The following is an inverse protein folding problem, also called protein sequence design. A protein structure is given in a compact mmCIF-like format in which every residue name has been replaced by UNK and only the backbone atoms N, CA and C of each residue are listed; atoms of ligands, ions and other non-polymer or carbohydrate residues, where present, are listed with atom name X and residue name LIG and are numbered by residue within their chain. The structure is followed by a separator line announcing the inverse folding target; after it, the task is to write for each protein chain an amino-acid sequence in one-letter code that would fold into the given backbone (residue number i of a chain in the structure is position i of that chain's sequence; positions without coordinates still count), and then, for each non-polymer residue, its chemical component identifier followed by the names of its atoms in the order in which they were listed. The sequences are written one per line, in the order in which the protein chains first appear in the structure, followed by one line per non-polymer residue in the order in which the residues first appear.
data_IF_913306745026
#
_entry.id   IF_913306745026
#
_cell.length_a   1.000
_cell.length_b   1.000
_cell.length_c   1.000
_cell.angle_alpha   90.00
_cell.angle_beta   90.00
_cell.angle_gamma   90.00
#
_symmetry.space_group_name_H-M   'P 1'
#
loop_
_entity.id
_entity.type
_entity.pdbx_description
1 polymer ?
#
# COMPACT_ATOMS: atom_id res chain seq x y z
N UNK A 1 -50.71 -1.90 -50.89
CA UNK A 1 -49.84 -2.86 -51.23
C UNK A 1 -49.40 -2.54 -52.59
N UNK A 2 -47.81 -1.77 -52.78
CA UNK A 2 -47.00 -1.36 -54.03
C UNK A 2 -45.65 -1.73 -53.76
N UNK A 3 -44.96 -2.74 -54.17
CA UNK A 3 -43.50 -3.11 -54.59
C UNK A 3 -42.96 -2.56 -54.73
N UNK A 4 -41.77 -1.69 -54.34
CA UNK A 4 -40.89 -0.24 -54.58
C UNK A 4 -39.09 -1.53 -54.41
N UNK A 5 -38.73 -1.72 -56.13
CA UNK A 5 -37.04 -2.16 -55.96
C UNK A 5 -36.30 -0.93 -55.28
N UNK A 6 -35.44 -1.27 -54.79
CA UNK A 6 -33.90 -0.74 -54.22
C UNK A 6 -33.12 -1.53 -55.19
N UNK A 7 -31.80 -0.44 -55.33
CA UNK A 7 -31.02 -1.42 -55.80
C UNK A 7 -29.67 -1.67 -55.59
N UNK A 8 -28.96 -2.60 -55.52
CA UNK A 8 -27.45 -2.44 -54.80
C UNK A 8 -26.42 -1.52 -55.49
N UNK A 9 -26.15 -0.77 -54.22
CA UNK A 9 -24.53 -0.14 -54.16
C UNK A 9 -23.55 -0.56 -54.59
N UNK A 10 -22.70 -0.23 -55.33
CA UNK A 10 -21.09 -0.64 -55.83
C UNK A 10 -20.61 -0.02 -54.74
N UNK A 11 -19.70 0.37 -54.18
CA UNK A 11 -18.90 1.82 -53.03
C UNK A 11 -17.62 0.90 -52.99
N UNK A 12 -16.80 1.43 -54.29
CA UNK A 12 -15.15 1.84 -55.08
C UNK A 12 -14.36 2.75 -53.58
N UNK A 13 -13.49 1.87 -52.87
CA UNK A 13 -12.62 2.62 -52.39
C UNK A 13 -10.97 3.08 -53.29
N UNK A 14 -10.70 4.48 -53.25
CA UNK A 14 -9.77 4.27 -53.92
C UNK A 14 -8.13 4.38 -52.66
N UNK A 15 -7.56 3.56 -53.41
CA UNK A 15 -5.89 3.67 -52.82
C UNK A 15 -5.27 5.09 -52.91
N UNK A 16 -5.09 5.58 -51.48
CA UNK A 16 -3.69 6.39 -51.28
C UNK A 16 -2.47 5.83 -50.55
N UNK A 17 -1.65 5.63 -51.91
CA UNK A 17 0.20 5.18 -51.79
C UNK A 17 0.44 6.45 -51.53
N UNK A 18 1.33 6.60 -49.98
CA UNK A 18 2.10 7.61 -49.62
C UNK A 18 3.59 6.60 -49.40
N UNK A 19 4.23 7.16 -50.13
CA UNK A 19 5.89 6.85 -50.15
C UNK A 19 6.70 7.17 -49.05
N UNK A 20 7.34 6.51 -48.44
CA UNK A 20 8.79 6.73 -47.55
C UNK A 20 9.85 6.85 -48.62
N UNK A 21 10.54 7.77 -48.57
CA UNK A 21 12.15 8.05 -48.74
C UNK A 21 12.70 7.74 -47.83
N UNK A 22 13.46 6.81 -48.01
CA UNK A 22 14.89 6.11 -46.96
C UNK A 22 16.10 7.19 -47.79
N UNK A 23 16.82 7.50 -46.94
CA UNK A 23 17.72 8.36 -47.18
C UNK A 23 19.13 7.55 -47.25
N UNK A 24 20.20 7.86 -48.00
CA UNK A 24 21.06 7.07 -48.57
C UNK A 24 22.29 6.29 -48.26
N UNK A 25 22.70 4.85 -48.12
CA UNK A 25 24.22 4.51 -47.59
C UNK A 25 25.53 5.43 -48.73
N UNK A 26 26.17 6.51 -47.81
CA UNK A 26 27.57 6.80 -48.60
C UNK A 26 28.20 6.30 -47.90
N UNK A 27 29.40 5.64 -48.32
CA UNK A 27 30.64 4.66 -48.64
C UNK A 27 31.63 5.95 -48.59
N UNK A 28 32.33 5.90 -47.57
CA UNK A 28 33.42 6.69 -47.55
C UNK A 28 34.96 5.81 -47.15
N UNK A 29 36.25 6.12 -47.43
CA UNK A 29 37.52 5.19 -47.29
C UNK A 29 37.77 4.89 -46.39
N UNK A 30 38.18 3.56 -45.95
CA UNK A 30 39.24 3.24 -45.13
C UNK A 30 40.63 3.53 -44.54
N UNK A 31 41.18 4.54 -43.95
CA UNK A 31 42.22 5.28 -43.72
C UNK A 31 43.43 3.98 -42.49
N UNK A 32 44.11 3.22 -42.91
CA UNK A 32 44.93 2.36 -41.87
C UNK A 32 45.93 3.11 -41.06
N UNK A 33 45.71 3.58 -39.80
CA UNK A 33 46.70 3.45 -38.86
C UNK A 33 47.00 2.53 -37.85
N UNK A 34 48.18 1.96 -37.92
CA UNK A 34 48.91 0.60 -36.96
C UNK A 34 49.24 1.31 -35.57
N UNK A 35 48.55 0.75 -34.38
CA UNK A 35 49.63 0.52 -33.27
C UNK A 35 49.68 1.88 -32.28
N UNK A 36 48.81 1.86 -31.14
CA UNK A 36 49.53 1.50 -29.56
C UNK A 36 48.79 0.74 -28.96
N UNK A 37 49.37 -0.05 -27.83
CA UNK A 37 49.27 -0.80 -26.87
C UNK A 37 48.50 -0.29 -25.97
N UNK A 38 47.53 0.60 -25.96
CA UNK A 38 47.13 1.00 -24.16
C UNK A 38 46.81 -0.05 -23.12
N UNK A 39 47.11 -0.60 -22.34
CA UNK A 39 46.72 -1.79 -21.11
C UNK A 39 45.79 -0.53 -21.04
N UNK A 40 44.60 -1.38 -20.51
CA UNK A 40 43.96 -0.27 -19.69
C UNK A 40 44.07 -0.84 -17.87
N UNK A 41 44.50 0.15 -17.22
CA UNK A 41 44.41 0.30 -15.55
C UNK A 41 43.42 0.15 -15.03
N UNK A 42 43.29 -1.35 -14.30
CA UNK A 42 41.86 -1.36 -13.45
C UNK A 42 41.46 0.25 -12.59
N UNK A 43 40.17 0.34 -12.97
CA UNK A 43 39.54 1.60 -11.97
C UNK A 43 39.30 0.78 -11.07
N UNK A 44 39.46 1.67 -9.94
CA UNK A 44 39.53 1.04 -8.81
C UNK A 44 37.31 1.23 -8.32
N UNK A 45 37.20 -0.82 -8.54
CA UNK A 45 36.16 -0.71 -7.95
C UNK A 45 35.46 0.00 -6.41
N UNK A 46 34.91 1.27 -6.78
CA UNK A 46 33.85 1.83 -5.59
C UNK A 46 33.29 0.71 -4.72
N UNK A 47 34.04 0.44 -3.42
CA UNK A 47 33.50 -0.08 -2.20
C UNK A 47 31.98 0.74 -2.05
N UNK A 48 30.97 -0.27 -2.08
CA UNK A 48 30.00 0.76 -1.63
C UNK A 48 30.23 0.53 -0.20
N UNK A 49 30.73 1.66 0.35
CA UNK A 49 30.27 1.19 2.26
C UNK A 49 29.19 0.89 2.52
N UNK A 50 28.69 -0.09 2.96
CA UNK A 50 27.82 -0.41 4.10
C UNK A 50 27.83 1.08 5.35
N UNK A 51 27.38 2.13 4.83
CA UNK A 51 27.17 2.76 5.89
C UNK A 51 26.04 2.31 6.75
N UNK A 52 26.18 2.18 7.82
CA UNK A 52 24.96 1.39 8.63
C UNK A 52 24.01 2.68 8.97
N UNK A 53 23.30 2.84 8.50
CA UNK A 53 21.84 4.05 8.42
C UNK A 53 21.36 3.65 10.14
N UNK A 54 21.79 5.23 10.87
CA UNK A 54 21.19 5.25 12.06
C UNK A 54 19.70 4.80 12.18
N UNK A 55 19.58 3.82 13.48
CA UNK A 55 18.69 3.07 13.99
C UNK A 55 17.67 4.41 14.79
N UNK A 56 16.54 4.32 13.68
CA UNK A 56 15.50 4.76 14.54
C UNK A 56 15.01 4.36 16.21
N UNK A 57 15.65 4.97 16.83
CA UNK A 57 15.62 4.27 18.07
C UNK A 57 13.70 4.99 18.25
N UNK A 58 12.70 4.48 18.28
CA UNK A 58 11.46 4.77 19.24
C UNK A 58 11.69 4.63 20.98
N UNK A 59 12.64 5.48 21.49
CA UNK A 59 12.51 5.68 22.11
C UNK A 59 11.09 6.24 23.11
N UNK A 60 10.48 5.11 24.17
CA UNK A 60 9.20 5.33 24.36
C UNK A 60 9.43 6.84 25.05
N UNK A 61 8.44 7.86 24.66
CA UNK A 61 8.21 8.84 25.58
C UNK A 61 8.52 8.91 26.93
N UNK A 62 9.19 9.45 27.59
CA UNK A 62 9.31 9.73 29.30
C UNK A 62 7.75 10.72 29.28
N UNK A 63 6.76 10.04 29.99
CA UNK A 63 5.70 10.65 30.38
C UNK A 63 5.61 11.18 31.77
N UNK A 64 6.53 12.05 32.07
CA UNK A 64 5.92 13.01 32.72
C UNK A 64 4.10 12.91 32.89
N UNK A 65 3.94 12.73 34.38
CA UNK A 65 2.68 12.16 34.55
C UNK A 65 1.19 13.39 34.64
N UNK A 66 0.55 13.21 34.06
CA UNK A 66 -0.54 13.63 34.39
C UNK A 66 -2.10 13.26 33.46
N UNK A 67 -2.77 12.08 34.25
CA UNK A 67 -3.84 11.77 33.22
C UNK A 67 -3.36 10.04 32.42
N UNK A 68 -3.95 8.93 32.60
CA UNK A 68 -3.93 7.73 32.25
C UNK A 68 -4.83 8.35 30.20
N UNK A 69 -3.66 8.56 29.31
CA UNK A 69 -4.29 8.71 28.14
C UNK A 69 -5.52 7.19 28.05
N UNK A 70 -6.63 7.33 28.06
CA UNK A 70 -7.38 6.80 27.65
C UNK A 70 -8.31 6.79 26.07
N UNK A 71 -8.34 5.76 25.48
CA UNK A 71 -8.62 5.63 24.03
C UNK A 71 -9.69 4.24 23.76
N UNK A 72 -10.35 4.27 22.84
CA UNK A 72 -10.42 2.92 22.34
C UNK A 72 -10.89 3.38 20.83
N UNK A 73 -9.79 2.57 19.80
CA UNK A 73 -9.79 2.91 18.48
C UNK A 73 -10.03 1.44 17.65
N UNK A 74 -11.25 1.39 16.77
CA UNK A 74 -11.92 0.45 16.38
C UNK A 74 -10.73 0.52 14.87
N UNK A 75 -9.85 -0.44 14.75
CA UNK A 75 -9.08 -0.70 13.58
C UNK A 75 -10.09 -1.72 12.62
N UNK A 76 -10.77 -0.94 11.66
CA UNK A 76 -12.03 -1.77 10.30
C UNK A 76 -10.41 -2.48 9.35
N UNK A 77 -10.55 -3.73 8.92
CA UNK A 77 -9.45 -4.10 7.67
C UNK A 77 -10.21 -4.75 6.81
N UNK A 78 -9.63 -3.83 5.63
CA UNK A 78 -10.47 -4.11 4.54
C UNK A 78 -9.40 -4.94 3.35
N UNK A 79 -9.88 -5.35 2.34
CA UNK A 79 -8.63 -6.30 1.06
C UNK A 79 -9.41 -5.58 0.08
N UNK A 80 -10.05 -6.54 -0.62
CA UNK A 80 -10.71 -5.69 -1.96
C UNK A 80 -11.78 -4.85 -1.50
N UNK A 81 -12.18 -3.48 -2.41
CA UNK A 81 -13.70 -3.01 -2.51
C UNK A 81 -14.05 -3.14 -3.69
N UNK A 82 -15.21 -3.63 -4.07
CA UNK A 82 -15.61 -3.70 -5.92
C UNK A 82 -15.99 -4.92 -5.96
N UNK A 83 -15.99 -5.68 -6.85
CA UNK A 83 -16.75 -7.01 -7.34
C UNK A 83 -15.08 -7.57 -7.72
N UNK A 84 -15.33 -9.39 -7.58
CA UNK A 84 -14.66 -10.51 -7.66
C UNK A 84 -14.92 -11.27 -9.15
N UNK A 85 -13.86 -11.45 -9.70
CA UNK A 85 -14.02 -12.25 -11.41
C UNK A 85 -14.96 -13.33 -10.67
N UNK A 86 -15.91 -13.59 -12.11
CA UNK A 86 -16.68 -15.10 -11.28
C UNK A 86 -15.95 -16.72 -11.19
N UNK A 87 -14.77 -16.69 -12.10
CA UNK A 87 -13.74 -17.88 -11.11
C UNK A 87 -13.21 -17.72 -10.00
N UNK A 88 -13.06 -16.50 -8.84
CA UNK A 88 -12.70 -16.32 -8.25
C UNK A 88 -12.59 -17.12 -6.78
N UNK A 89 -11.83 -17.53 -6.04
CA UNK A 89 -12.17 -19.00 -4.96
C UNK A 89 -12.31 -18.24 -3.71
N UNK A 90 -12.43 -19.17 -2.61
CA UNK A 90 -12.87 -18.95 -1.46
C UNK A 90 -12.31 -17.33 -0.99
N UNK A 91 -10.94 -17.41 -0.94
CA UNK A 91 -10.03 -16.25 -0.34
C UNK A 91 -10.47 -15.14 -0.91
N UNK A 92 -10.22 -14.57 -2.39
CA UNK A 92 -10.73 -13.97 -3.34
C UNK A 92 -12.37 -13.00 -2.43
N UNK A 93 -13.16 -14.06 -2.61
CA UNK A 93 -14.37 -13.63 -2.51
C UNK A 93 -14.78 -13.33 -0.56
N UNK A 94 -13.86 -13.45 0.54
CA UNK A 94 -14.11 -13.80 1.37
C UNK A 94 -13.00 -12.48 2.43
N UNK A 95 -12.24 -11.57 1.18
CA UNK A 95 -11.40 -10.73 1.26
C UNK A 95 -12.11 -9.25 0.42
N UNK A 96 -13.41 -9.94 -0.33
CA UNK A 96 -14.09 -8.35 -0.85
C UNK A 96 -14.99 -8.21 -0.12
N UNK A 97 -15.08 -6.67 -0.19
CA UNK A 97 -16.50 -6.37 0.57
C UNK A 97 -16.90 -5.21 -0.83
N UNK A 98 -17.90 -4.93 -1.44
CA UNK A 98 -18.88 -4.53 -2.82
C UNK A 98 -18.51 -3.20 -2.35
N UNK A 99 -18.13 -2.19 -2.91
CA UNK A 99 -18.71 -1.31 -3.31
C UNK A 99 -19.77 -0.48 -2.44
N UNK A 100 -20.60 -1.21 -3.21
CA UNK A 100 -22.16 -0.52 -1.70
C UNK A 100 -22.12 -0.59 -0.85
N UNK A 101 -21.43 -2.21 -0.38
CA UNK A 101 -21.38 -2.18 1.19
C UNK A 101 -20.37 -1.36 1.77
N UNK A 102 -18.99 -1.03 1.36
CA UNK A 102 -18.05 -0.22 1.72
C UNK A 102 -19.03 1.16 2.20
N UNK A 103 -19.62 1.74 0.85
CA UNK A 103 -20.07 3.20 1.12
C UNK A 103 -21.33 2.99 1.90
N UNK A 104 -22.18 2.23 2.07
CA UNK A 104 -22.65 1.61 3.74
C UNK A 104 -22.54 1.89 5.10
N UNK A 105 -21.31 1.31 4.76
CA UNK A 105 -20.48 1.39 5.92
C UNK A 105 -19.61 2.46 6.41
N UNK A 106 -19.46 3.51 5.21
CA UNK A 106 -19.08 5.17 5.45
C UNK A 106 -20.31 6.25 5.68
N UNK A 107 -21.03 5.69 5.43
CA UNK A 107 -22.89 5.98 6.20
C UNK A 107 -22.84 5.93 7.29
N UNK A 108 -22.91 4.53 7.61
CA UNK A 108 -23.40 4.37 9.32
C UNK A 108 -21.93 5.40 10.17
N UNK A 109 -20.93 5.18 9.59
CA UNK A 109 -19.84 5.90 10.23
C UNK A 109 -20.53 7.37 10.70
N UNK A 110 -20.49 7.95 9.26
CA UNK A 110 -20.23 9.40 9.46
C UNK A 110 -22.08 9.92 10.14
N UNK A 111 -22.76 8.80 10.00
CA UNK A 111 -24.57 9.18 10.42
C UNK A 111 -24.02 8.43 12.65
N UNK A 112 -23.04 7.66 12.63
CA UNK A 112 -22.83 7.89 13.76
C UNK A 112 -21.51 8.60 14.39
N UNK A 113 -21.09 9.51 13.82
CA UNK A 113 -20.26 11.04 14.41
C UNK A 113 -19.10 10.25 13.98
N UNK A 114 -18.52 9.00 13.82
CA UNK A 114 -17.16 8.65 13.73
C UNK A 114 -16.38 9.20 12.91
N UNK A 115 -14.63 9.42 13.30
CA UNK A 115 -14.07 10.20 12.33
C UNK A 115 -12.94 9.44 12.23
N UNK A 116 -12.63 8.88 11.18
CA UNK A 116 -11.19 8.49 10.65
C UNK A 116 -9.75 8.84 10.51
N UNK A 117 -8.90 8.36 11.65
CA UNK A 117 -7.64 8.83 12.07
C UNK A 117 -6.63 8.02 11.34
N UNK A 118 -5.66 8.30 11.43
CA UNK A 118 -4.51 7.31 11.12
C UNK A 118 -3.21 7.27 12.24
N UNK A 119 -2.53 6.44 11.92
CA UNK A 119 -1.36 6.56 13.18
C UNK A 119 -0.19 7.77 13.41
N UNK A 120 -0.63 8.13 12.75
CA UNK A 120 0.12 9.76 12.53
C UNK A 120 -1.19 10.14 13.88
N UNK A 121 -1.79 10.60 13.50
CA UNK A 121 -2.69 11.00 14.66
C UNK A 121 -2.88 10.30 16.18
N UNK A 122 -2.34 9.26 16.06
CA UNK A 122 -2.23 8.40 17.62
C UNK A 122 -0.87 9.05 18.18
N UNK A 123 0.02 9.17 16.88
CA UNK A 123 1.53 9.52 17.60
C UNK A 123 1.74 10.76 17.92
N UNK A 124 0.58 11.83 17.24
CA UNK A 124 0.94 12.93 17.88
C UNK A 124 0.03 12.99 18.98
N UNK A 125 -1.19 12.58 19.46
CA UNK A 125 -1.44 12.13 20.34
C UNK A 125 -0.87 11.68 21.59
N UNK A 126 -0.17 10.82 21.27
CA UNK A 126 0.51 10.04 22.72
C UNK A 126 1.88 11.37 23.15
N UNK A 127 2.45 12.28 22.02
CA UNK A 127 3.33 13.12 22.07
C UNK A 127 2.86 14.31 22.49
N UNK A 128 1.22 14.75 23.00
CA UNK A 128 0.41 15.57 23.55
C UNK A 128 0.78 16.14 22.09
N UNK A 129 0.50 16.52 21.27
CA UNK A 129 0.70 17.57 19.76
C UNK A 129 -0.68 17.40 19.56
N UNK A 130 -1.60 16.54 19.80
CA UNK A 130 -3.15 16.70 19.36
C UNK A 130 -3.75 15.88 19.83
N UNK A 131 -5.44 16.15 19.99
CA UNK A 131 -6.47 15.58 20.67
C UNK A 131 -7.06 14.64 19.68
N UNK A 132 -7.49 13.47 20.18
CA UNK A 132 -8.38 12.17 19.09
C UNK A 132 -9.90 13.03 19.28
N UNK A 133 -10.65 12.78 18.27
CA UNK A 133 -11.64 12.90 18.10
C UNK A 133 -12.84 11.93 19.11
N UNK A 134 -13.77 12.75 19.41
CA UNK A 134 -14.62 11.82 20.44
C UNK A 134 -14.65 10.38 19.76
N UNK A 135 -14.94 9.77 18.49
CA UNK A 135 -15.26 8.91 17.86
C UNK A 135 -14.34 8.53 16.59
N UNK A 136 -12.78 8.19 17.05
CA UNK A 136 -11.66 7.80 16.57
C UNK A 136 -12.40 6.30 15.89
N UNK A 137 -11.80 6.15 14.61
CA UNK A 137 -11.91 4.81 14.27
C UNK A 137 -10.55 4.80 12.93
N UNK A 138 -9.94 3.88 12.72
CA UNK A 138 -9.17 3.71 11.59
C UNK A 138 -9.62 2.70 10.71
N UNK A 139 -9.66 3.26 9.47
CA UNK A 139 -9.49 2.25 7.71
C UNK A 139 -8.54 1.67 7.41
N UNK A 140 -8.59 0.77 7.57
CA UNK A 140 -7.11 0.32 6.75
C UNK A 140 -7.26 -0.95 5.46
N UNK A 141 -6.51 -1.01 4.73
CA UNK A 141 -6.54 -1.55 3.27
C UNK A 141 -5.13 -2.56 3.30
N UNK A 142 -5.15 -3.87 2.92
CA UNK A 142 -4.23 -4.58 3.01
C UNK A 142 -3.67 -4.99 1.59
N UNK A 143 -2.44 -5.16 1.45
CA UNK A 143 -1.95 -5.54 -0.53
C UNK A 143 -1.73 -4.68 -0.46
N UNK A 144 -2.30 -3.49 -0.72
CA UNK A 144 -2.09 -2.37 -2.05
C UNK A 144 -2.48 -3.12 -3.42
N UNK A 145 -3.88 -3.56 -3.06
CA UNK A 145 -4.66 -3.77 -4.69
C UNK A 145 -5.24 -2.48 -5.00
N UNK A 146 -5.44 -2.38 -6.75
CA UNK A 146 -5.79 -1.06 -7.00
C UNK A 146 -6.75 -0.52 -7.11
N UNK A 147 -8.27 -1.58 -6.95
CA UNK A 147 -9.27 -1.44 -6.57
C UNK A 147 -9.49 -0.55 -5.09
N UNK A 148 -8.37 -0.45 -4.07
CA UNK A 148 -8.59 0.57 -3.24
C UNK A 148 -8.34 2.08 -3.35
N UNK A 149 -7.97 2.19 -4.74
CA UNK A 149 -7.67 3.43 -5.34
C UNK A 149 -8.49 3.62 -6.51
N UNK A 150 -9.16 2.59 -7.36
CA UNK A 150 -10.19 2.95 -8.12
C UNK A 150 -11.56 3.31 -7.72
N UNK A 151 -11.96 2.48 -6.65
CA UNK A 151 -12.87 2.18 -5.78
C UNK A 151 -13.28 2.36 -4.49
N UNK A 152 -12.22 2.49 -3.40
CA UNK A 152 -12.34 2.79 -2.42
C UNK A 152 -12.06 4.64 -1.66
N UNK A 153 -10.75 5.00 -2.74
CA UNK A 153 -10.64 5.64 -2.80
C UNK A 153 -11.73 6.95 -2.94
N UNK A 154 -12.47 7.46 -3.75
CA UNK A 154 -13.22 7.91 -4.08
C UNK A 154 -14.36 8.39 -3.67
N UNK A 155 -14.78 7.27 -2.51
CA UNK A 155 -15.51 7.34 -1.57
C UNK A 155 -15.19 7.28 -0.22
N UNK A 156 -13.78 7.38 -0.09
CA UNK A 156 -13.08 8.32 1.18
C UNK A 156 -12.75 9.43 1.19
N UNK A 157 -12.81 10.23 -0.31
CA UNK A 157 -13.15 11.27 -0.78
C UNK A 157 -14.33 12.52 -0.49
N UNK A 158 -15.81 11.39 -0.97
CA UNK A 158 -16.74 11.95 -0.62
C UNK A 158 -17.09 12.12 0.71
N UNK A 159 -16.88 11.61 1.64
CA UNK A 159 -17.14 10.69 3.18
C UNK A 159 -16.19 11.85 4.02
N UNK A 160 -15.26 12.33 3.19
CA UNK A 160 -14.06 13.29 3.91
C UNK A 160 -13.44 12.22 5.28
N UNK A 161 -13.19 11.15 4.71
CA UNK A 161 -12.12 10.44 5.42
C UNK A 161 -11.08 9.86 5.30
N UNK A 162 -10.27 9.40 5.93
CA UNK A 162 -8.58 9.05 6.03
C UNK A 162 -8.76 7.31 6.52
N UNK A 163 -7.50 6.91 6.07
CA UNK A 163 -6.85 5.46 5.78
C UNK A 163 -6.07 4.98 6.16
N UNK A 164 -5.37 4.26 6.58
CA UNK A 164 -4.22 3.46 5.80
C UNK A 164 -4.25 2.46 5.06
N UNK A 165 -2.66 2.69 4.40
CA UNK A 165 -2.63 1.59 3.02
C UNK A 165 -1.60 0.94 3.67
N UNK A 166 -1.45 -0.38 3.38
CA UNK A 166 -0.65 -1.30 4.09
C UNK A 166 0.35 -2.05 2.43
N UNK A 167 1.19 -1.42 2.26
CA UNK A 167 1.83 -1.95 0.79
C UNK A 167 2.69 -3.36 0.63
N UNK A 168 2.19 -3.97 0.22
CA UNK A 168 3.89 -4.71 -0.06
C UNK A 168 4.25 -4.65 -1.39
N UNK A 169 5.80 -3.70 -1.33
CA UNK A 169 6.47 -3.57 -2.10
C UNK A 169 6.52 -3.96 -3.36
N UNK A 170 7.06 -5.22 -3.76
CA UNK A 170 7.21 -6.25 -5.07
C UNK A 170 5.77 -6.21 -5.36
N UNK A 171 5.00 -6.13 -4.98
CA UNK A 171 3.58 -6.01 -6.01
C UNK A 171 3.13 -4.73 -6.56
N UNK A 172 3.61 -3.72 -6.26
CA UNK A 172 3.42 -2.28 -6.63
C UNK A 172 3.06 -2.50 -8.30
N UNK A 173 2.29 -2.28 -9.25
CA UNK A 173 2.75 -1.75 -10.49
C UNK A 173 2.60 -3.83 -11.48
N UNK A 174 2.29 -4.88 -10.65
CA UNK A 174 1.16 -5.90 -11.34
C UNK A 174 0.35 -5.73 -11.54
N UNK A 175 0.09 -6.90 -12.11
CA UNK A 175 -1.60 -6.63 -12.50
C UNK A 175 -2.46 -6.95 -11.19
N UNK A 176 -3.68 -5.93 -11.29
CA UNK A 176 -4.74 -6.12 -9.84
C UNK A 176 -3.60 -5.56 -8.47
N UNK A 177 -3.16 -4.47 -8.70
CA UNK A 177 -2.28 -3.84 -7.68
C UNK A 177 -1.96 -2.58 -8.30
N UNK A 178 -2.09 -1.68 -7.09
CA UNK A 178 -1.74 -0.35 -7.32
C UNK A 178 -0.18 0.23 -8.09
N UNK A 179 -0.32 0.98 -8.65
CA UNK A 179 0.62 1.58 -9.58
C UNK A 179 1.52 2.43 -7.98
N UNK A 180 3.14 3.01 -8.71
CA UNK A 180 3.39 3.85 -7.51
C UNK A 180 2.73 5.41 -7.46
N UNK A 181 2.49 5.84 -9.12
CA UNK A 181 1.62 6.81 -8.97
C UNK A 181 0.58 6.66 -8.04
N UNK A 182 -0.71 5.78 -7.66
CA UNK A 182 -1.67 5.63 -7.07
C UNK A 182 -0.93 5.98 -5.95
N UNK A 183 0.15 5.06 -5.15
CA UNK A 183 0.46 5.17 -3.91
C UNK A 183 1.15 6.49 -3.67
N UNK A 184 1.68 7.09 -4.44
CA UNK A 184 1.98 8.50 -3.90
C UNK A 184 0.65 9.57 -4.14
N UNK A 185 -0.25 9.24 -4.69
CA UNK A 185 -1.51 10.34 -4.44
C UNK A 185 -1.85 10.57 -3.84
N UNK A 186 -2.67 8.49 -3.23
CA UNK A 186 -3.00 8.35 -1.59
C UNK A 186 -2.43 9.21 -0.62
N UNK A 187 -1.31 9.63 -0.41
CA UNK A 187 -0.13 10.36 0.47
C UNK A 187 -0.73 11.80 0.14
N UNK A 188 -0.72 11.75 -1.33
CA UNK A 188 -0.91 13.13 -1.46
C UNK A 188 -2.30 14.02 -0.32
N UNK A 189 -2.91 13.10 -0.47
CA UNK A 189 -4.74 13.46 -0.05
C UNK A 189 -4.52 12.77 1.59
N UNK A 190 -3.83 12.80 1.74
CA UNK A 190 -3.35 12.81 2.92
C UNK A 190 -4.16 11.59 4.48
N UNK A 191 -3.40 10.40 3.30
CA UNK A 191 -3.84 9.38 3.86
C UNK A 191 -2.28 9.11 4.40
N UNK A 192 -2.43 7.37 5.30
CA UNK A 192 -1.19 7.05 5.94
C UNK A 192 -0.68 5.85 4.33
N UNK A 193 0.18 5.41 4.09
CA UNK A 193 1.04 4.74 3.88
C UNK A 193 2.22 4.10 5.12
N UNK A 194 1.35 2.60 4.74
CA UNK A 194 2.51 1.51 5.78
C UNK A 194 2.98 0.40 5.08
N UNK A 195 3.64 -0.39 5.59
CA UNK A 195 4.51 -1.18 5.08
C UNK A 195 3.64 -2.74 5.36
N UNK A 196 3.53 -3.20 3.91
CA UNK A 196 3.48 -5.08 4.37
C UNK A 196 4.23 -6.04 3.86
N UNK A 197 5.18 -5.79 4.44
CA UNK A 197 6.48 -6.93 3.79
C UNK A 197 6.59 -5.98 2.34
N UNK A 198 8.09 -7.05 2.06
CA UNK A 198 8.24 -6.83 0.70
C UNK A 198 7.86 -7.79 -0.33
N UNK A 199 7.20 -8.64 -0.41
CA UNK A 199 6.76 -10.09 -1.13
C UNK A 199 5.49 -10.65 -0.52
N UNK A 200 4.85 -9.90 0.52
CA UNK A 200 4.08 -10.57 0.86
C UNK A 200 4.07 -12.12 1.82
N UNK A 201 5.69 -11.91 2.08
CA UNK A 201 6.18 -13.08 3.02
C UNK A 201 5.35 -13.55 4.21
N UNK A 202 5.06 -15.14 4.31
CA UNK A 202 4.42 -15.35 5.48
C UNK A 202 6.33 -15.02 6.82
N UNK A 203 5.99 -14.81 7.61
CA UNK A 203 7.26 -13.79 8.17
C UNK A 203 7.45 -14.74 9.14
N UNK A 204 6.83 -15.60 9.68
CA UNK A 204 6.81 -16.93 10.23
C UNK A 204 7.41 -18.01 10.18
N UNK A 205 7.41 -18.24 8.73
CA UNK A 205 7.90 -19.59 7.94
C UNK A 205 9.23 -19.10 7.77
N UNK A 206 9.86 -17.86 7.67
CA UNK A 206 11.14 -17.64 7.17
C UNK A 206 11.67 -17.02 8.24
N UNK A 207 10.98 -17.05 9.84
CA UNK A 207 12.09 -16.42 10.91
C UNK A 207 13.06 -16.84 11.34
N UNK A 208 13.20 -17.93 10.69
CA UNK A 208 14.56 -18.88 10.78
C UNK A 208 15.90 -18.31 9.69
N UNK A 209 15.24 -17.47 8.83
CA UNK A 209 16.48 -16.80 7.99
C UNK A 209 16.73 -15.28 7.90
N UNK A 210 17.42 -14.81 9.25
CA UNK A 210 17.32 -13.35 9.19
C UNK A 210 17.81 -12.63 8.32
N UNK A 211 18.24 -13.08 6.68
CA UNK A 211 18.98 -12.05 5.89
C UNK A 211 17.28 -12.06 4.88
N UNK A 212 16.17 -12.81 5.05
CA UNK A 212 15.24 -12.98 4.77
C UNK A 212 14.25 -12.32 5.11
N UNK A 213 14.49 -12.37 6.37
CA UNK A 213 13.31 -11.21 7.63
C UNK A 213 13.78 -9.86 7.57
N UNK A 214 14.91 -9.62 7.49
CA UNK A 214 14.96 -8.44 7.36
C UNK A 214 15.31 -7.52 5.69
N UNK A 215 15.10 -8.61 4.65
CA UNK A 215 14.79 -8.17 3.22
C UNK A 215 13.64 -8.14 3.29
N UNK A 216 12.28 -8.75 3.81
CA UNK A 216 11.02 -9.00 4.21
C UNK A 216 10.59 -7.27 4.39
N UNK A 217 11.05 -7.32 6.04
CA UNK A 217 10.67 -6.46 6.68
C UNK A 217 11.35 -4.61 6.58
N UNK A 218 12.25 -4.47 6.54
CA UNK A 218 13.62 -3.58 6.47
C UNK A 218 13.46 -3.43 5.45
N UNK A 219 13.92 -3.60 3.78
CA UNK A 219 14.00 -3.81 2.89
C UNK A 219 12.93 -2.88 2.46
N UNK A 220 11.64 -3.57 2.45
CA UNK A 220 10.12 -2.68 2.57
C UNK A 220 9.79 -1.35 2.91
N UNK A 221 10.55 -0.97 4.14
CA UNK A 221 10.22 0.22 4.84
C UNK A 221 11.54 1.20 4.04
N UNK A 222 12.52 0.99 3.11
CA UNK A 222 13.45 1.71 2.72
C UNK A 222 12.98 1.85 1.49
N UNK A 223 12.01 0.87 0.53
CA UNK A 223 11.51 1.13 -0.30
C UNK A 223 10.20 2.29 -0.51
N UNK A 224 9.69 2.01 0.10
CA UNK A 224 8.38 3.23 0.85
C UNK A 224 8.82 4.51 1.03
N UNK A 225 10.18 4.61 2.05
CA UNK A 225 10.41 5.91 2.09
C UNK A 225 11.06 6.54 1.06
N UNK A 226 12.18 6.15 0.15
CA UNK A 226 13.16 6.23 -0.64
C UNK A 226 11.90 6.68 -1.86
N UNK A 227 10.12 6.25 -2.02
CA UNK A 227 9.40 7.21 -2.85
C UNK A 227 8.65 8.70 -2.28
N UNK A 228 9.46 8.87 -1.45
CA UNK A 228 8.98 10.18 -0.63
C UNK A 228 7.67 10.38 0.23
N UNK A 229 7.65 8.85 0.74
CA UNK A 229 6.00 9.13 1.08
C UNK A 229 6.30 9.47 2.72
N UNK A 230 7.13 10.12 2.73
CA UNK A 230 7.16 10.31 4.38
C UNK A 230 7.56 9.03 5.33
N UNK A 231 7.92 9.40 6.50
CA UNK A 231 8.02 8.32 7.90
C UNK A 231 7.12 6.92 8.17
N UNK A 232 7.73 5.70 7.33
CA UNK A 232 6.99 5.05 7.27
C UNK A 232 7.07 4.30 8.75
N UNK A 233 5.81 4.62 9.59
CA UNK A 233 5.84 4.41 11.07
C UNK A 233 4.96 2.95 11.58
N UNK A 234 3.79 2.42 10.46
CA UNK A 234 3.19 1.33 10.61
C UNK A 234 3.60 0.36 9.86
N UNK A 235 3.37 -0.77 10.35
CA UNK A 235 3.07 -2.16 9.70
C UNK A 235 1.99 -2.68 9.44
N UNK A 236 1.77 -3.59 8.98
CA UNK A 236 1.05 -5.13 9.04
C UNK A 236 1.76 -6.44 8.43
N UNK A 237 1.18 -7.28 9.55
CA UNK A 237 2.18 -8.64 9.19
C UNK A 237 1.17 -9.52 8.18
N UNK A 238 1.44 -9.90 7.29
CA UNK A 238 1.17 -11.15 6.07
C UNK A 238 0.14 -11.96 6.36
N UNK A 239 -1.18 -11.94 6.44
CA UNK A 239 -1.74 -13.64 7.05
C UNK A 239 -1.94 -13.35 8.25
N UNK A 240 -1.46 -12.13 8.87
CA UNK A 240 -1.32 -12.19 10.32
C UNK A 240 -0.30 -12.88 11.30
N UNK A 241 0.48 -13.68 9.93
CA UNK A 241 1.31 -15.11 10.52
C UNK A 241 2.90 -14.22 11.32
N UNK A 242 3.44 -14.39 12.04
CA UNK A 242 4.11 -14.00 13.38
C UNK A 242 5.03 -14.84 14.72
N UNK A 243 5.83 -14.66 15.18
CA UNK A 243 5.87 -14.88 16.42
C UNK A 243 7.25 -13.62 16.68
N UNK A 244 7.23 -13.84 18.18
CA UNK A 244 8.09 -12.57 18.98
C UNK A 244 9.58 -12.33 18.24
N UNK A 245 9.98 -13.10 17.98
CA UNK A 245 11.35 -12.55 16.78
C UNK A 245 11.08 -11.89 15.46
N UNK A 246 9.68 -12.17 15.07
CA UNK A 246 9.15 -10.81 14.03
C UNK A 246 9.20 -9.96 14.48
N UNK A 247 7.93 -9.88 16.01
CA UNK A 247 7.81 -8.81 16.52
C UNK A 247 8.63 -8.19 17.13
N UNK A 248 10.24 -8.36 17.66
CA UNK A 248 11.33 -8.10 17.99
C UNK A 248 11.55 -6.83 16.83
N UNK A 249 11.95 -7.65 15.29
CA UNK A 249 12.66 -7.24 14.74
C UNK A 249 11.52 -5.82 14.02
N UNK A 250 10.30 -6.29 13.86
CA UNK A 250 9.44 -4.95 13.35
C UNK A 250 9.24 -3.84 14.86
N UNK A 251 9.28 -3.73 15.86
CA UNK A 251 9.23 -2.98 17.11
C UNK A 251 10.60 -2.04 16.86
N UNK A 252 11.75 -2.89 16.41
CA UNK A 252 13.04 -1.89 15.80
C UNK A 252 12.67 -0.84 14.87
N UNK A 253 11.91 -1.04 13.88
CA UNK A 253 11.79 -0.34 12.35
C UNK A 253 10.55 0.42 12.31
N UNK A 254 9.39 -0.20 13.58
CA UNK A 254 8.17 0.76 13.30
C UNK A 254 7.79 0.70 14.70
N UNK A 255 7.05 1.72 14.52
CA UNK A 255 6.74 2.08 16.22
C UNK A 255 4.99 1.73 16.08
N UNK A 256 4.23 1.08 15.19
CA UNK A 256 2.94 0.43 15.20
C UNK A 256 3.07 -1.06 14.19
N UNK A 257 2.61 -1.85 14.85
CA UNK A 257 2.38 -3.07 13.62
C UNK A 257 0.98 -3.73 14.09
N UNK A 258 0.16 -3.92 12.86
CA UNK A 258 -1.55 -4.30 13.37
C UNK A 258 -1.16 -5.82 12.90
N UNK A 259 -2.10 -6.91 13.22
CA UNK A 259 -2.32 -7.91 13.69
C UNK A 259 -3.75 -8.55 13.23
N UNK A 260 -3.96 -9.18 12.64
CA UNK A 260 -5.75 -10.10 12.74
C UNK A 260 -6.02 -10.94 14.14
N UNK A 261 -5.18 -10.48 15.23
CA UNK A 261 -6.27 -11.05 15.53
C UNK A 261 -7.17 -10.01 16.91
N UNK A 262 -8.47 -10.29 16.87
CA UNK A 262 -10.10 -9.18 16.78
C UNK A 262 -9.78 -8.66 18.43
N UNK A 263 -9.82 -7.25 17.99
CA UNK A 263 -9.86 -6.41 19.20
C UNK A 263 -10.13 -4.74 18.75
N UNK A 264 -10.04 -4.05 19.62
CA UNK A 264 -10.22 -2.76 19.85
C UNK A 264 -8.91 -2.34 20.59
N UNK A 265 -8.20 -1.17 19.34
CA UNK A 265 -6.91 -0.55 19.87
C UNK A 265 -7.13 0.01 21.00
N UNK A 266 -6.56 0.06 22.36
CA UNK A 266 -7.15 1.10 23.59
C UNK A 266 -5.09 0.86 23.78
N UNK A 267 -5.03 2.30 24.71
CA UNK A 267 -3.70 2.48 25.52
C UNK A 267 -2.76 1.22 25.98
N UNK A 268 -3.91 0.05 26.31
CA UNK A 268 -2.91 -1.13 27.14
C UNK A 268 -2.47 -1.85 26.22
N UNK A 269 -2.87 -2.15 24.75
CA UNK A 269 -2.36 -2.70 23.72
C UNK A 269 -0.82 -2.67 23.37
N UNK A 270 0.06 -3.92 23.25
CA UNK A 270 1.29 -3.40 22.56
C UNK A 270 1.26 -2.56 21.22
N UNK A 271 2.21 -1.86 20.86
CA UNK A 271 2.20 -1.25 19.60
C UNK A 271 2.51 -1.88 18.80
N UNK A 272 3.39 -3.03 18.57
CA UNK A 272 3.90 -3.85 18.25
C UNK A 272 2.73 -5.21 17.38
N UNK A 273 1.83 -4.91 18.28
CA UNK A 273 0.54 -5.86 18.06
C UNK A 273 -0.96 -5.27 18.13
N UNK A 274 -1.02 -4.41 17.47
CA UNK A 274 -2.41 -3.46 17.03
C UNK A 274 -3.65 -4.43 17.05
N UNK A 275 -4.72 -4.86 17.87
CA UNK A 275 -5.86 -5.67 17.25
C UNK A 275 -6.63 -5.16 15.79
N UNK A 276 -7.40 -5.83 15.29
CA UNK A 276 -8.54 -5.78 14.31
C UNK A 276 -9.41 -6.58 14.29
N UNK A 277 -10.85 -5.41 13.67
CA UNK A 277 -12.19 -6.21 13.16
C UNK A 277 -11.76 -6.32 11.64
N UNK A 278 -12.19 -7.84 11.23
CA UNK A 278 -11.81 -8.21 9.87
C UNK A 278 -13.37 -7.34 8.95
N UNK A 279 -13.44 -6.91 8.11
CA UNK A 279 -14.16 -6.62 7.33
C UNK A 279 -14.08 -7.38 6.21
N UNK A 280 -16.00 -8.15 6.08
CA UNK A 280 -16.06 -8.72 5.14
C UNK A 280 -17.60 -8.71 4.53
N UNK A 281 -17.93 -9.10 3.30
CA UNK A 281 -19.42 -8.72 2.82
C UNK A 281 -20.64 -9.41 3.71
N UNK A 282 -21.45 -8.66 4.16
CA UNK A 282 -22.21 -8.81 5.23
C UNK A 282 -22.08 -8.49 6.77
N UNK A 283 -20.81 -8.14 7.00
CA UNK A 283 -20.80 -7.39 8.16
C UNK A 283 -21.81 -5.97 8.43
N UNK A 284 -22.30 -6.14 9.28
CA UNK A 284 -23.44 -5.11 9.96
C UNK A 284 -22.43 -4.59 10.88
N UNK A 285 -21.79 -2.99 10.32
CA UNK A 285 -21.23 -2.61 10.84
C UNK A 285 -21.54 -1.70 12.36
N UNK A 286 -23.18 -1.50 12.40
CA UNK A 286 -23.83 -0.57 13.41
C UNK A 286 -24.10 -1.81 14.68
N UNK A 287 -23.83 -2.99 14.60
CA UNK A 287 -24.04 -4.37 15.30
C UNK A 287 -22.55 -3.92 15.85
N UNK A 288 -21.49 -4.22 15.44
CA UNK A 288 -20.14 -4.26 15.46
C UNK A 288 -19.88 -2.59 16.09
N UNK A 289 -20.27 -1.53 16.09
CA UNK A 289 -19.40 -0.35 16.75
C UNK A 289 -20.63 0.30 17.47
N UNK A 290 -21.31 -1.08 18.86
CA UNK A 290 -22.43 -0.26 20.25
C UNK A 290 -21.47 -0.29 21.19
#
# INVERSE_FOLDING_TARGET
MKKIFLPFFILILAGCSVTITMPNSGIVPVSTSTGALFSPTPTPHSVLNQTSVPRQSFSPPTVTASGSLSFRIPILMYHHIGTYPANADSTRKNLTVSTTTFEEHLKILQKKNYKAITLYDVQEFIKGDKQLPQKPIMLTFDDGYDDNFSEALPLLDQYGQKAVFYIATDLVGNDGYMTWEHVENLKERGHEIGSHTRTHADLKLISGNDKKLQDEVVKAKHILESKKLGPIISFCYPSGSYNEKVVDLVEEYYEFARTTKPGIFTQNSRRGELPTLRMQEGVDLNTLLQ
#
